data_IF_647157039455
#
_entry.id   IF_647157039455
#
_cell.length_a   1.000
_cell.length_b   1.000
_cell.length_c   1.000
_cell.angle_alpha   90.00
_cell.angle_beta   90.00
_cell.angle_gamma   90.00
#
_symmetry.space_group_name_H-M   'P 1'
#
loop_
_entity.id
_entity.type
_entity.pdbx_description
1 polymer ?
#
# COMPACT_ATOMS: atom_id res chain seq x y z
N UNK A 1 -8.92 -11.78 -4.36
CA UNK A 1 -8.47 -10.69 -5.37
C UNK A 1 -6.62 -11.40 -5.39
N UNK A 2 -6.00 -11.27 -6.24
CA UNK A 2 -4.71 -11.49 -7.24
C UNK A 2 -3.71 -10.54 -6.62
N UNK A 3 -2.32 -10.29 -6.78
CA UNK A 3 -1.70 -9.47 -5.65
C UNK A 3 -1.46 -8.28 -7.13
N UNK A 4 -1.82 -8.17 -8.37
CA UNK A 4 -1.70 -7.13 -9.34
C UNK A 4 -3.02 -6.92 -8.45
N UNK A 5 -4.33 -6.89 -8.61
CA UNK A 5 -5.09 -6.09 -7.68
C UNK A 5 -5.09 -5.60 -6.53
N UNK A 6 -4.33 -6.12 -5.65
CA UNK A 6 -4.21 -5.79 -4.41
C UNK A 6 -2.95 -4.68 -4.61
N UNK A 7 -1.57 -4.66 -5.36
CA UNK A 7 -1.11 -3.34 -5.95
C UNK A 7 -1.58 -2.30 -6.44
N UNK A 8 -2.63 -2.68 -7.20
CA UNK A 8 -3.72 -1.57 -7.81
C UNK A 8 -4.07 -0.67 -6.91
N UNK A 9 -5.04 -1.66 -5.84
CA UNK A 9 -5.63 -0.95 -4.70
C UNK A 9 -4.85 0.07 -4.26
N UNK A 10 -3.45 -0.65 -3.51
CA UNK A 10 -2.44 0.21 -2.81
C UNK A 10 -2.23 1.60 -3.43
N UNK A 11 -1.90 1.55 -4.85
CA UNK A 11 -1.33 2.18 -5.62
C UNK A 11 -2.32 3.52 -6.04
N UNK A 12 -3.40 3.48 -6.09
CA UNK A 12 -5.05 4.43 -6.21
C UNK A 12 -4.78 4.73 -4.69
N UNK A 13 -5.05 4.07 -3.57
CA UNK A 13 -4.76 5.09 -1.95
C UNK A 13 -3.72 5.54 -2.56
N UNK A 14 -2.48 5.57 -2.76
CA UNK A 14 -1.31 6.24 -2.34
C UNK A 14 -1.30 7.42 -3.29
N UNK A 15 -2.07 7.45 -4.44
CA UNK A 15 -2.28 8.38 -5.59
C UNK A 15 -3.33 9.51 -5.01
N UNK A 16 -3.86 8.84 -4.08
CA UNK A 16 -5.62 9.31 -3.70
C UNK A 16 -4.89 10.49 -2.43
N UNK A 17 -4.50 9.76 -1.59
CA UNK A 17 -3.81 10.34 -0.20
C UNK A 17 -2.60 11.56 -0.73
N UNK A 18 -2.15 11.95 -2.15
CA UNK A 18 -1.93 12.70 -2.33
C UNK A 18 -0.35 12.77 -2.00
N UNK A 19 0.29 11.57 -2.03
CA UNK A 19 1.66 11.29 -1.38
C UNK A 19 2.50 11.68 -2.59
N UNK A 20 3.28 12.65 -2.72
CA UNK A 20 4.16 13.41 -4.05
C UNK A 20 5.25 12.36 -4.68
N UNK A 21 5.66 11.43 -3.76
CA UNK A 21 6.47 9.88 -4.12
C UNK A 21 5.60 9.22 -5.12
N UNK A 22 4.06 8.93 -5.61
CA UNK A 22 3.56 8.59 -6.21
C UNK A 22 3.30 9.42 -7.20
N UNK A 23 3.88 10.83 -7.11
CA UNK A 23 3.52 11.56 -8.62
C UNK A 23 4.59 11.27 -9.61
N UNK A 24 5.69 10.26 -9.53
CA UNK A 24 6.51 9.65 -10.28
C UNK A 24 5.77 8.26 -10.61
N UNK A 25 5.15 8.53 -11.95
CA UNK A 25 4.72 7.69 -12.67
C UNK A 25 5.54 6.46 -13.13
N UNK A 26 6.72 6.42 -13.33
CA UNK A 26 8.23 5.31 -13.62
C UNK A 26 8.29 4.94 -12.46
N UNK A 27 7.80 5.17 -10.67
CA UNK A 27 7.86 4.91 -9.55
C UNK A 27 6.65 3.84 -9.50
N UNK A 28 5.72 4.63 -9.97
CA UNK A 28 4.48 3.56 -9.79
C UNK A 28 4.10 2.97 -10.49
N UNK A 29 4.20 2.72 -11.64
CA UNK A 29 4.62 2.08 -12.74
C UNK A 29 5.56 0.52 -12.24
N UNK A 30 6.79 0.81 -12.10
CA UNK A 30 7.76 -0.32 -11.42
C UNK A 30 6.81 -1.06 -10.30
N UNK A 31 6.41 -0.35 -9.38
CA UNK A 31 5.85 -1.28 -8.36
C UNK A 31 4.40 -2.00 -8.73
N UNK A 32 3.56 -1.71 -9.57
CA UNK A 32 2.97 -2.41 -10.20
C UNK A 32 2.85 -3.47 -11.05
N UNK A 33 4.13 -3.61 -11.60
CA UNK A 33 5.13 -4.74 -12.40
C UNK A 33 6.20 -5.29 -11.65
N UNK A 34 5.61 -5.02 -10.13
CA UNK A 34 6.22 -5.93 -9.34
C UNK A 34 8.13 -5.84 -9.49
N UNK A 35 8.29 -4.87 -10.04
CA UNK A 35 10.11 -4.72 -10.23
C UNK A 35 10.31 -3.99 -9.29
N UNK A 36 10.09 -3.51 -8.37
CA UNK A 36 10.50 -2.07 -7.35
C UNK A 36 9.64 -2.51 -5.97
N UNK A 37 10.46 -2.81 -5.12
CA UNK A 37 9.49 -2.56 -3.34
C UNK A 37 10.14 -1.30 -2.95
N UNK A 38 9.28 -0.70 -2.50
CA UNK A 38 9.05 0.57 -1.96
C UNK A 38 8.93 0.26 -0.25
N UNK A 39 9.89 1.22 0.23
CA UNK A 39 9.90 1.32 1.81
C UNK A 39 8.69 2.20 2.58
N UNK A 40 8.01 1.79 3.63
CA UNK A 40 7.19 2.58 3.52
C UNK A 40 6.92 3.37 4.04
N UNK A 41 8.30 3.46 4.96
CA UNK A 41 8.67 5.11 5.65
C UNK A 41 9.40 5.91 4.68
N UNK A 42 9.89 5.52 3.19
CA UNK A 42 10.01 6.23 2.15
C UNK A 42 8.88 7.18 1.22
N UNK A 43 8.00 6.69 1.81
CA UNK A 43 6.05 7.12 1.39
C UNK A 43 6.16 8.54 2.13
N UNK A 44 6.67 9.15 2.96
CA UNK A 44 6.58 10.10 4.45
C UNK A 44 5.21 10.24 4.65
N UNK A 45 4.34 9.17 5.16
CA UNK A 45 2.95 9.41 5.28
C UNK A 45 2.64 9.96 6.51
N UNK A 46 1.30 10.55 6.21
CA UNK A 46 1.18 11.63 7.71
C UNK A 46 0.31 10.90 8.27
N UNK A 47 -0.23 10.97 9.27
CA UNK A 47 -1.46 9.83 10.41
C UNK A 47 -2.42 9.68 9.47
N UNK A 48 -2.67 10.97 8.91
CA UNK A 48 -4.11 10.64 8.11
C UNK A 48 -4.07 9.36 6.41
N UNK A 49 -2.78 10.22 5.91
CA UNK A 49 -2.46 9.07 4.83
C UNK A 49 -2.66 7.50 5.15
N UNK A 50 -1.65 7.44 6.51
CA UNK A 50 -1.82 5.68 7.16
C UNK A 50 -2.93 5.25 7.52
N UNK A 51 -3.94 6.06 7.86
CA UNK A 51 -5.18 5.20 8.10
C UNK A 51 -6.38 5.36 7.17
N UNK A 52 -6.05 6.28 5.86
CA UNK A 52 -7.16 6.55 4.89
C UNK A 52 -6.36 4.97 3.59
N UNK A 53 -5.24 5.08 3.66
CA UNK A 53 -4.97 3.09 3.26
C UNK A 53 -5.11 1.80 4.43
N UNK A 54 -5.10 2.32 5.64
CA UNK A 54 -5.47 1.33 6.51
C UNK A 54 -7.04 0.93 5.82
N UNK A 55 -7.97 1.99 6.17
CA UNK A 55 -9.19 1.51 5.86
C UNK A 55 -9.88 1.31 4.35
N UNK A 56 -9.09 1.51 3.75
CA UNK A 56 -9.64 0.83 1.98
C UNK A 56 -9.07 -0.49 2.01
N UNK A 57 -7.69 -0.22 3.08
CA UNK A 57 -7.22 -1.99 2.19
C UNK A 57 -8.63 -3.14 2.78
N UNK A 58 -9.01 -2.24 4.80
CA UNK A 58 -10.07 -3.11 5.31
C UNK A 58 -11.52 -3.17 4.68
N UNK A 59 -11.90 -1.66 3.38
CA UNK A 59 -13.11 -1.98 3.08
C UNK A 59 -13.19 -3.13 1.80
N UNK A 60 -12.28 -3.22 1.05
CA UNK A 60 -11.64 -3.77 0.15
C UNK A 60 -11.33 -5.51 0.14
N UNK A 61 -10.49 -5.19 1.40
CA UNK A 61 -10.32 -6.83 1.01
C UNK A 61 -10.95 -7.43 2.46
N UNK A 62 -11.07 -7.00 3.49
CA UNK A 62 -12.05 -7.89 5.09
C UNK A 62 -10.41 -7.42 5.65
N UNK A 63 -9.26 -7.40 5.37
CA UNK A 63 -8.14 -7.55 6.27
C UNK A 63 -7.89 -6.33 7.18
N UNK A 64 -7.86 -5.83 8.20
CA UNK A 64 -7.67 -5.30 9.60
C UNK A 64 -6.29 -5.31 9.24
N UNK A 65 -5.50 -4.06 9.27
CA UNK A 65 -4.06 -3.51 9.70
C UNK A 65 -4.72 -2.30 10.31
N UNK A 66 -3.47 -1.77 10.99
CA UNK A 66 -3.52 -0.80 12.04
C UNK A 66 -2.23 0.44 11.27
N UNK A 67 -2.16 1.63 11.65
CA UNK A 67 -1.21 2.33 11.23
C UNK A 67 0.37 1.57 11.87
N UNK A 68 0.12 0.90 13.37
CA UNK A 68 1.13 0.57 13.70
C UNK A 68 2.05 -0.03 13.26
N UNK A 69 1.06 -1.09 12.83
CA UNK A 69 1.10 -2.47 11.66
C UNK A 69 1.70 -2.30 10.55
N UNK A 70 1.40 -1.00 9.69
CA UNK A 70 2.78 -0.17 8.45
C UNK A 70 3.49 -0.10 8.84
N UNK A 71 4.30 0.40 9.93
CA UNK A 71 5.51 0.66 10.65
C UNK A 71 6.32 -0.64 10.67
N UNK A 72 5.61 -1.58 11.28
CA UNK A 72 6.24 -3.01 11.19
C UNK A 72 6.49 -3.64 9.79
N UNK A 73 5.37 -3.70 8.63
CA UNK A 73 5.23 -4.42 7.49
C UNK A 73 6.95 -4.11 6.65
N UNK A 74 7.38 -2.40 6.83
CA UNK A 74 8.28 -2.63 5.89
C UNK A 74 7.86 -1.58 4.99
N UNK A 75 7.79 -2.41 3.62
CA UNK A 75 7.97 -2.65 2.53
C UNK A 75 6.65 -2.52 1.55
N UNK A 76 6.15 -1.87 0.69
CA UNK A 76 4.97 -2.20 -0.29
C UNK A 76 4.62 -3.94 -0.63
N UNK A 77 5.77 -4.48 -0.54
CA UNK A 77 5.45 -5.46 -1.49
C UNK A 77 5.22 -6.69 -0.16
N UNK A 78 5.68 -6.29 0.94
CA UNK A 78 5.43 -7.03 2.32
C UNK A 78 3.81 -6.74 2.44
N UNK A 79 3.44 -5.17 2.75
CA UNK A 79 1.77 -5.29 2.78
C UNK A 79 1.12 -6.16 1.66
N UNK A 80 1.43 -6.10 0.39
CA UNK A 80 0.62 -6.66 -0.24
C UNK A 80 0.48 -8.57 0.17
N UNK A 81 1.63 -8.65 0.70
CA UNK A 81 2.29 -10.62 1.24
C UNK A 81 1.22 -10.63 2.70
N UNK A 82 0.91 -9.28 3.46
CA UNK A 82 0.05 -9.33 4.59
C UNK A 82 -1.49 -9.42 4.11
N UNK A 83 -1.78 -8.47 3.32
CA UNK A 83 -3.25 -8.55 2.54
C UNK A 83 -3.54 -9.54 1.89
N UNK A 84 -2.95 -10.63 1.15
CA UNK A 84 -3.02 -11.48 0.16
C UNK A 84 -3.30 -13.01 1.52
N UNK A 85 -2.42 -12.79 2.69
CA UNK A 85 -2.75 -14.12 3.12
C UNK A 85 -3.63 -13.75 4.55
N UNK A 86 -4.01 -12.52 4.66
CA UNK A 86 -4.81 -12.50 5.59
C UNK A 86 -7.02 -12.67 5.02
N UNK A 87 -6.58 -12.44 3.42
CA UNK A 87 -7.94 -13.06 2.82
C UNK A 87 -7.90 -14.42 2.80
N UNK A 88 -7.26 -15.19 3.30
CA UNK A 88 -7.32 -16.71 3.53
C UNK A 88 -8.07 -17.10 4.58
#
# INVERSE_FOLDING_TARGET
>A
MTDNEIRDLIAQQLEYACLTVMRDKQLTAAFLEGRRDIALGELEMDSLAEMELCIAIEIHTGVSIVPNDLQSIGTLNSLVDVVRKGMQ
#
